data_IF_851593173264
#
_entry.id   IF_851593173264
#
_cell.length_a   1.000
_cell.length_b   1.000
_cell.length_c   1.000
_cell.angle_alpha   90.00
_cell.angle_beta   90.00
_cell.angle_gamma   90.00
#
_symmetry.space_group_name_H-M   'P 1'
#
loop_
_entity.id
_entity.type
_entity.pdbx_description
1 polymer ?
#
# COMPACT_ATOMS: atom_id res chain seq x y z
N UNK A 1 -18.22 -6.45 18.77
CA UNK A 1 -18.76 -4.73 17.91
C UNK A 1 -18.94 -5.29 16.76
N UNK A 2 -19.49 -5.82 16.12
CA UNK A 2 -20.73 -5.02 15.81
C UNK A 2 -20.86 -4.13 14.54
N UNK A 3 -19.64 -3.86 13.61
CA UNK A 3 -19.57 -2.70 12.11
C UNK A 3 -19.21 -3.98 11.58
N UNK A 4 -19.53 -4.96 10.88
CA UNK A 4 -19.13 -5.96 9.44
C UNK A 4 -20.46 -5.95 9.67
N UNK A 5 -20.90 -5.28 8.00
CA UNK A 5 -22.18 -5.02 7.05
C UNK A 5 -21.70 -5.65 5.68
N UNK A 6 -21.95 -7.18 5.42
CA UNK A 6 -21.45 -7.55 4.13
C UNK A 6 -22.12 -7.13 2.92
N UNK A 7 -23.55 -6.39 3.26
CA UNK A 7 -24.44 -6.00 2.38
C UNK A 7 -23.62 -4.47 1.66
N UNK A 8 -22.86 -3.92 2.87
CA UNK A 8 -22.59 -2.42 2.68
C UNK A 8 -20.91 -2.31 2.15
N UNK A 9 -20.06 -4.01 2.81
CA UNK A 9 -18.80 -3.32 3.06
C UNK A 9 -18.75 -4.55 1.78
N UNK A 10 -18.33 -4.12 0.78
CA UNK A 10 -18.05 -4.93 -0.61
C UNK A 10 -16.97 -5.08 -1.52
N UNK A 11 -16.12 -3.59 -0.97
CA UNK A 11 -15.10 -3.35 -1.89
C UNK A 11 -13.90 -2.90 -0.88
N UNK A 12 -12.52 -2.82 -1.25
CA UNK A 12 -11.87 -2.46 -0.14
C UNK A 12 -10.61 -1.95 -1.12
N UNK A 13 -10.33 -0.83 -0.88
CA UNK A 13 -8.61 -0.15 -1.87
C UNK A 13 -7.44 -0.59 -1.34
N UNK A 14 -7.28 -1.53 -2.06
CA UNK A 14 -5.52 -1.79 -2.20
C UNK A 14 -4.72 -0.54 -2.43
N UNK A 15 -4.97 0.79 -3.31
CA UNK A 15 -3.98 1.15 -3.52
C UNK A 15 -4.72 2.78 -3.95
N UNK A 16 -4.18 3.92 -3.09
CA UNK A 16 -4.47 5.59 -3.41
C UNK A 16 -3.19 6.14 -3.99
N UNK A 17 -3.98 7.57 -3.99
CA UNK A 17 -2.83 8.66 -3.53
C UNK A 17 -2.17 8.23 -2.54
N UNK A 18 -2.68 7.53 -1.51
CA UNK A 18 -1.38 7.91 -0.51
C UNK A 18 -1.03 6.01 0.31
N UNK A 19 -0.65 5.39 -1.05
CA UNK A 19 0.03 4.46 -1.30
C UNK A 19 -0.78 3.44 -1.02
N UNK A 20 -0.07 1.85 -0.86
CA UNK A 20 -0.76 0.53 -1.17
C UNK A 20 -0.85 -0.19 -0.09
N UNK A 21 -1.80 -0.41 0.63
CA UNK A 21 -1.99 -1.33 1.54
C UNK A 21 -2.51 -2.86 1.78
N UNK A 22 -1.90 -3.19 1.02
CA UNK A 22 -1.65 -4.83 0.29
C UNK A 22 -1.21 -5.56 1.46
N UNK A 23 0.09 -5.27 1.80
CA UNK A 23 1.56 -6.12 2.09
C UNK A 23 0.92 -6.38 3.80
N UNK A 24 0.47 -7.63 4.40
CA UNK A 24 0.77 -8.32 5.86
C UNK A 24 2.27 -8.33 5.85
N UNK A 25 2.78 -7.32 6.92
CA UNK A 25 4.12 -8.21 7.57
C UNK A 25 3.91 -8.11 9.43
N UNK A 26 4.40 -9.12 9.43
CA UNK A 26 4.27 -9.81 10.70
C UNK A 26 5.69 -8.61 11.66
N UNK A 27 6.33 -8.07 11.24
CA UNK A 27 7.38 -7.21 11.56
C UNK A 27 6.79 -5.86 11.78
N UNK A 28 5.98 -5.63 11.32
CA UNK A 28 4.53 -4.42 11.98
C UNK A 28 3.64 -5.02 12.66
N UNK A 29 3.19 -6.48 12.89
CA UNK A 29 1.90 -6.51 13.89
C UNK A 29 2.03 -6.48 15.20
N UNK A 30 3.66 -5.58 15.49
CA UNK A 30 3.50 -6.04 17.56
C UNK A 30 2.42 -5.14 17.79
N UNK A 31 1.57 -4.25 17.34
CA UNK A 31 0.31 -4.20 17.36
C UNK A 31 -1.13 -4.66 17.34
N UNK A 32 -0.75 -6.28 16.97
CA UNK A 32 -2.20 -7.42 16.50
C UNK A 32 -1.98 -8.66 17.30
N UNK A 33 -0.86 -8.75 18.29
CA UNK A 33 -1.20 -10.04 19.05
C UNK A 33 -2.02 -10.05 20.50
N UNK A 34 -1.98 -8.93 20.97
CA UNK A 34 -2.37 -8.33 22.25
C UNK A 34 -2.60 -6.90 22.77
N UNK A 35 -3.56 -6.19 22.58
CA UNK A 35 -4.27 -5.34 22.97
C UNK A 35 -3.84 -4.85 24.13
N UNK A 36 -3.56 -5.56 25.18
CA UNK A 36 -3.59 -5.70 27.03
C UNK A 36 -2.18 -5.91 26.96
N UNK A 37 -1.28 -6.44 26.13
CA UNK A 37 0.36 -6.42 26.28
C UNK A 37 0.57 -4.73 26.85
N UNK A 38 1.80 -4.40 27.78
CA UNK A 38 2.39 -3.06 27.70
C UNK A 38 3.04 -3.11 26.33
N UNK A 39 2.77 -1.93 25.04
CA UNK A 39 3.57 -1.59 24.37
C UNK A 39 5.37 -1.61 24.89
N UNK A 40 6.06 -2.57 24.20
CA UNK A 40 7.74 -2.10 24.64
C UNK A 40 8.18 -1.93 22.72
N UNK A 41 9.02 -1.08 23.51
CA UNK A 41 10.01 -0.98 21.58
C UNK A 41 10.24 -2.19 21.43
N UNK A 42 10.41 -2.62 19.74
CA UNK A 42 11.18 -3.74 19.69
C UNK A 42 12.57 -3.23 18.83
N UNK A 43 13.64 -4.42 19.40
CA UNK A 43 14.62 -4.13 18.65
C UNK A 43 14.67 -3.87 17.25
N UNK A 44 15.70 -3.00 16.60
CA UNK A 44 15.41 -3.19 14.80
C UNK A 44 16.10 -4.58 14.12
N UNK A 45 15.46 -4.85 13.50
CA UNK A 45 15.94 -6.37 12.70
C UNK A 45 16.70 -5.72 11.34
N UNK A 46 16.67 -6.83 10.54
CA UNK A 46 17.40 -6.60 8.96
C UNK A 46 16.32 -6.00 8.07
N UNK A 47 15.20 -5.76 7.90
CA UNK A 47 13.87 -5.23 7.18
C UNK A 47 13.38 -4.50 8.56
N UNK A 48 13.44 -4.27 9.58
CA UNK A 48 12.54 -3.17 9.86
C UNK A 48 13.44 -1.95 11.25
N UNK A 49 13.39 -0.57 10.69
CA UNK A 49 14.26 -0.30 12.34
C UNK A 49 12.55 0.70 12.49
N UNK A 50 12.38 0.60 14.13
CA UNK A 50 11.75 0.97 14.77
C UNK A 50 11.36 2.45 15.00
N UNK A 51 10.83 3.75 14.92
CA UNK A 51 10.71 4.84 15.31
C UNK A 51 10.90 5.09 16.55
N UNK A 52 10.20 4.26 17.73
CA UNK A 52 10.61 4.26 19.09
C UNK A 52 12.32 4.66 19.08
N UNK A 53 13.34 3.34 18.42
CA UNK A 53 14.34 2.82 18.84
C UNK A 53 15.26 3.82 18.11
N UNK A 54 15.06 4.58 17.02
CA UNK A 54 15.04 5.85 16.27
C UNK A 54 15.26 6.99 17.25
N UNK A 55 14.09 7.29 17.88
CA UNK A 55 14.09 8.25 18.77
C UNK A 55 15.07 7.82 19.73
N UNK A 56 15.40 7.00 20.15
CA UNK A 56 16.16 6.94 21.37
C UNK A 56 18.16 6.86 21.41
N UNK A 57 18.73 6.44 19.64
CA UNK A 57 19.24 6.72 18.87
C UNK A 57 19.67 8.32 18.46
N UNK A 58 18.58 9.16 18.35
CA UNK A 58 18.14 10.29 18.13
C UNK A 58 18.74 11.25 19.83
N UNK A 59 18.38 10.80 20.94
CA UNK A 59 18.78 10.77 22.58
C UNK A 59 20.19 10.71 22.44
N UNK A 60 20.68 10.09 22.44
CA UNK A 60 21.58 9.58 22.72
C UNK A 60 22.53 10.19 22.05
N UNK A 61 22.83 10.66 20.62
CA UNK A 61 23.15 11.55 20.24
C UNK A 61 23.53 13.21 20.70
N UNK A 62 22.48 13.01 21.42
CA UNK A 62 22.20 14.27 22.00
C UNK A 62 22.88 14.62 23.21
N UNK A 63 23.15 13.71 24.03
CA UNK A 63 23.39 13.51 25.23
C UNK A 63 24.92 14.35 26.03
N UNK A 64 25.50 14.99 24.95
CA UNK A 64 26.85 15.66 25.34
C UNK A 64 27.65 15.37 26.62
N UNK A 65 27.43 16.20 27.31
CA UNK A 65 28.08 16.07 28.51
C UNK A 65 27.34 15.50 29.68
N UNK A 66 26.19 14.70 29.55
CA UNK A 66 25.60 14.21 30.82
C UNK A 66 25.99 13.59 31.51
N UNK A 67 25.98 12.91 32.83
CA UNK A 67 26.55 11.38 32.90
C UNK A 67 25.94 10.32 32.20
N UNK A 68 26.21 9.19 32.34
CA UNK A 68 26.08 7.97 31.51
C UNK A 68 24.61 7.63 31.93
N UNK A 69 24.38 7.57 33.33
CA UNK A 69 22.77 7.10 33.73
C UNK A 69 21.86 8.36 33.35
N UNK A 70 22.43 9.18 33.51
CA UNK A 70 21.31 10.13 33.20
C UNK A 70 20.82 10.06 31.58
N UNK A 71 22.10 10.04 30.51
CA UNK A 71 21.75 9.68 29.31
C UNK A 71 20.85 8.68 29.10
N UNK A 72 21.65 7.77 29.32
CA UNK A 72 20.44 6.32 29.67
C UNK A 72 19.16 6.02 29.95
N UNK A 73 18.99 7.30 31.01
CA UNK A 73 17.22 7.29 31.73
C UNK A 73 16.53 8.24 30.28
N UNK A 74 17.20 9.35 29.96
CA UNK A 74 16.54 10.21 28.50
C UNK A 74 16.64 9.37 27.44
N UNK A 75 17.17 8.49 27.09
CA UNK A 75 17.05 7.15 25.73
C UNK A 75 16.14 6.71 26.09
N UNK A 76 15.42 6.07 27.41
CA UNK A 76 14.50 5.49 27.29
C UNK A 76 12.78 6.06 27.72
N UNK A 77 13.30 7.64 28.56
CA UNK A 77 11.99 7.88 27.89
C UNK A 77 11.85 8.52 26.61
N UNK A 78 12.95 8.70 26.00
CA UNK A 78 12.50 9.20 24.24
C UNK A 78 11.69 8.08 23.59
N UNK A 79 12.67 6.59 23.83
CA UNK A 79 11.62 5.50 23.26
C UNK A 79 10.14 5.45 23.66
N UNK A 80 9.41 5.92 25.23
CA UNK A 80 8.57 5.53 25.70
C UNK A 80 7.66 6.69 24.94
N UNK A 81 8.23 7.89 25.18
CA UNK A 81 7.50 9.35 24.04
C UNK A 81 7.14 8.57 23.06
N UNK A 82 7.89 8.28 22.13
CA UNK A 82 7.68 8.15 20.64
C UNK A 82 6.91 6.81 20.12
N UNK A 83 6.95 6.13 20.99
CA UNK A 83 5.90 4.66 21.28
C UNK A 83 4.71 5.27 21.50
N UNK A 84 4.61 5.87 22.66
CA UNK A 84 3.14 6.37 23.01
C UNK A 84 2.55 7.98 21.85
N UNK A 85 3.84 8.41 21.02
CA UNK A 85 2.87 9.54 19.95
C UNK A 85 2.10 8.66 19.12
N UNK A 86 2.62 7.31 18.82
CA UNK A 86 1.67 6.29 17.77
C UNK A 86 1.81 6.74 16.35
N UNK A 87 1.08 7.90 16.33
CA UNK A 87 1.33 7.91 14.05
C UNK A 87 2.59 9.25 14.15
N UNK A 88 2.92 9.53 15.03
CA UNK A 88 3.49 10.85 14.78
C UNK A 88 4.91 10.85 15.84
N UNK A 89 5.71 9.62 15.77
CA UNK A 89 6.56 9.78 16.99
C UNK A 89 7.97 10.71 16.62
N UNK A 90 8.02 11.11 15.83
CA UNK A 90 8.87 12.67 14.64
C UNK A 90 8.55 13.65 16.12
N UNK A 91 7.27 14.09 16.59
CA UNK A 91 7.07 15.29 17.32
C UNK A 91 7.59 15.06 18.71
N UNK A 92 8.02 13.71 19.18
CA UNK A 92 9.10 14.35 20.66
C UNK A 92 10.53 15.19 20.17
N UNK A 93 10.54 15.17 19.33
CA UNK A 93 11.94 16.08 18.56
C UNK A 93 11.46 16.85 17.60
N UNK A 94 10.47 17.52 17.60
CA UNK A 94 9.97 18.64 16.04
C UNK A 94 10.85 19.51 15.65
N UNK A 95 12.19 19.44 16.41
CA UNK A 95 13.68 20.59 15.63
C UNK A 95 14.46 19.45 14.80
N UNK A 96 14.07 18.16 14.57
CA UNK A 96 14.89 17.14 14.19
C UNK A 96 14.32 17.72 13.04
N UNK A 97 15.65 17.63 11.49
CA UNK A 97 15.16 17.48 10.48
C UNK A 97 14.20 15.99 10.06
N UNK A 98 13.68 15.40 8.97
CA UNK A 98 13.30 14.64 8.61
C UNK A 98 14.09 13.16 8.37
N UNK A 99 15.64 14.08 7.99
CA UNK A 99 16.69 12.75 7.33
C UNK A 99 17.52 12.31 8.52
N UNK A 100 17.15 12.79 9.57
CA UNK A 100 17.61 12.22 10.58
C UNK A 100 17.15 11.04 11.28
N UNK A 101 15.54 11.05 11.54
CA UNK A 101 14.72 10.25 11.47
C UNK A 101 14.73 8.63 10.89
N UNK A 102 15.40 8.95 9.53
CA UNK A 102 16.37 7.37 8.59
C UNK A 102 14.79 7.06 7.71
N UNK A 103 14.76 5.78 7.25
CA UNK A 103 13.74 4.84 7.43
C UNK A 103 12.76 4.53 8.10
N UNK A 104 12.72 4.99 9.55
CA UNK A 104 11.98 4.08 10.71
C UNK A 104 10.56 4.03 10.50
N UNK A 105 9.94 2.66 10.64
CA UNK A 105 8.63 2.27 10.58
C UNK A 105 8.06 2.63 9.33
N UNK A 106 9.14 2.20 7.87
CA UNK A 106 8.76 1.98 6.97
C UNK A 106 9.04 0.87 6.36
N UNK A 107 8.46 -0.07 5.55
CA UNK A 107 8.65 -1.20 4.96
C UNK A 107 9.51 -0.52 3.99
N UNK A 108 10.34 -1.79 3.60
CA UNK A 108 11.74 -1.62 2.96
C UNK A 108 11.49 -2.21 1.67
N UNK A 109 10.65 -3.14 1.36
CA UNK A 109 10.47 -4.19 0.05
C UNK A 109 9.08 -3.83 -0.32
N UNK A 110 8.44 -3.47 0.12
CA UNK A 110 6.81 -3.11 -0.24
C UNK A 110 6.74 -2.27 -1.42
N UNK A 111 5.70 -2.38 -1.98
CA UNK A 111 5.26 -1.89 -3.28
C UNK A 111 4.50 -0.50 -3.06
N UNK A 112 5.10 0.82 -3.28
CA UNK A 112 4.73 2.06 -2.94
C UNK A 112 3.92 1.85 -2.06
N UNK A 113 4.26 1.90 -0.68
CA UNK A 113 3.85 1.52 0.54
C UNK A 113 2.98 2.68 1.08
N UNK A 114 2.15 2.48 1.51
CA UNK A 114 1.66 3.39 2.74
C UNK A 114 2.56 3.92 3.72
N UNK A 115 2.84 5.58 3.78
CA UNK A 115 3.68 6.07 5.13
C UNK A 115 3.06 5.17 6.38
N UNK A 116 4.15 4.05 7.30
CA UNK A 116 3.92 3.78 8.24
C UNK A 116 3.12 2.67 8.23
N UNK A 117 3.39 1.74 7.17
CA UNK A 117 2.56 0.75 7.40
C UNK A 117 1.99 -0.04 9.00
N UNK A 118 1.06 -0.24 8.99
CA UNK A 118 0.23 -1.28 9.76
C UNK A 118 -0.58 -2.43 9.70
N UNK A 119 0.26 -3.25 10.13
CA UNK A 119 -0.10 -4.64 9.40
C UNK A 119 -1.70 -4.96 9.75
N UNK A 120 -2.15 -4.51 10.83
CA UNK A 120 -3.79 -4.92 10.97
C UNK A 120 -4.49 -4.03 10.66
N UNK A 121 -4.26 -3.06 9.75
CA UNK A 121 -5.05 -2.36 8.97
C UNK A 121 -4.72 -2.52 7.29
N UNK A 122 -4.34 -3.91 6.80
CA UNK A 122 -3.87 -4.40 5.59
C UNK A 122 -4.85 -5.03 4.95
N UNK A 123 -5.49 -5.44 3.43
CA UNK A 123 -6.29 -5.53 2.45
C UNK A 123 -5.98 -7.56 3.16
N UNK A 124 -4.59 -7.95 3.52
CA UNK A 124 -4.56 -9.23 3.03
C UNK A 124 -5.04 -9.37 4.86
N UNK A 125 -4.28 -8.84 5.65
CA UNK A 125 -5.27 -8.76 7.15
C UNK A 125 -7.14 -8.92 7.31
N UNK A 126 -6.97 -7.93 6.58
CA UNK A 126 -9.09 -7.99 6.61
C UNK A 126 -9.41 -9.20 6.21
N UNK A 127 -8.79 -10.22 5.37
CA UNK A 127 -9.17 -11.27 4.01
C UNK A 127 -9.02 -12.31 5.02
N UNK A 128 -7.49 -12.41 5.89
CA UNK A 128 -7.38 -13.31 6.43
C UNK A 128 -8.29 -13.62 8.19
N UNK A 129 -8.61 -12.31 8.44
CA UNK A 129 -9.18 -12.43 9.83
C UNK A 129 -10.95 -13.32 9.89
N UNK A 130 -11.53 -13.60 11.10
CA UNK A 130 -12.63 -13.94 11.28
C UNK A 130 -13.14 -13.66 12.40
N UNK A 131 -14.74 -13.05 12.31
CA UNK A 131 -15.15 -12.59 13.72
C UNK A 131 -15.07 -13.47 14.69
N UNK A 132 -14.20 -13.52 16.06
CA UNK A 132 -14.55 -14.35 17.08
C UNK A 132 -15.54 -15.08 17.80
N UNK A 133 -16.61 -14.08 17.32
CA UNK A 133 -18.27 -14.32 18.05
C UNK A 133 -18.79 -14.93 16.98
N UNK A 134 -18.96 -14.83 15.74
CA UNK A 134 -19.97 -15.88 15.09
C UNK A 134 -19.43 -16.17 13.57
N UNK A 135 -17.70 -16.03 13.70
CA UNK A 135 -17.02 -16.34 12.43
C UNK A 135 -17.16 -15.51 11.32
N UNK A 136 -18.03 -14.69 11.17
CA UNK A 136 -18.25 -13.64 9.59
C UNK A 136 -17.02 -13.46 9.48
N UNK A 137 -16.29 -13.49 8.36
CA UNK A 137 -15.41 -12.78 7.22
C UNK A 137 -15.85 -11.47 6.62
N UNK A 138 -14.70 -11.23 6.21
CA UNK A 138 -14.93 -10.05 4.83
C UNK A 138 -14.75 -10.61 3.53
N UNK A 139 -15.28 -10.85 2.93
CA UNK A 139 -15.54 -10.79 1.17
C UNK A 139 -15.45 -10.14 0.28
N UNK A 140 -14.55 -8.94 0.38
CA UNK A 140 -13.98 -7.67 -0.16
C UNK A 140 -13.62 -8.20 -1.73
N UNK A 141 -14.19 -7.06 -2.46
CA UNK A 141 -13.44 -6.66 -4.17
C UNK A 141 -12.40 -5.68 -3.79
N UNK A 142 -11.38 -5.97 -4.77
CA UNK A 142 -10.56 -5.07 -4.62
C UNK A 142 -10.11 -3.96 -5.71
N UNK A 143 -10.06 -2.89 -5.09
CA UNK A 143 -10.08 -1.48 -6.08
C UNK A 143 -8.78 -1.01 -5.66
N UNK A 144 -8.63 0.29 -6.85
CA UNK A 144 -7.68 1.25 -6.48
C UNK A 144 -8.46 2.43 -6.76
N UNK A 145 -7.78 3.59 -6.26
CA UNK A 145 -8.70 4.86 -7.08
C UNK A 145 -7.28 6.36 -6.60
N UNK A 146 -7.75 7.59 -7.22
CA UNK A 146 -6.81 8.09 -7.65
C UNK A 146 -6.30 8.44 -6.18
N UNK A 147 -7.36 9.36 -5.05
CA UNK A 147 -7.19 9.47 -4.20
C UNK A 147 -6.21 10.58 -3.97
N UNK A 148 -6.59 11.97 -5.14
CA UNK A 148 -5.57 13.06 -4.51
C UNK A 148 -6.84 14.30 -4.22
N UNK A 149 -6.48 14.87 -3.51
CA UNK A 149 -7.17 15.93 -3.15
C UNK A 149 -7.40 17.26 -4.05
N UNK A 150 -6.60 17.19 -5.08
CA UNK A 150 -6.63 18.30 -5.86
C UNK A 150 -8.13 17.68 -6.68
N UNK A 151 -9.23 16.85 -6.64
CA UNK A 151 -10.39 17.54 -7.48
C UNK A 151 -9.98 17.02 -9.17
N UNK A 152 -8.42 17.11 -9.55
CA UNK A 152 -8.39 17.08 -10.89
C UNK A 152 -8.34 15.70 -11.63
N UNK A 153 -9.36 16.11 -12.42
CA UNK A 153 -9.90 14.83 -13.68
C UNK A 153 -7.40 14.07 -14.01
N UNK A 154 -7.99 12.95 -14.05
CA UNK A 154 -6.56 12.08 -15.59
C UNK A 154 -5.89 11.91 -14.76
N UNK A 155 -5.83 11.60 -13.51
CA UNK A 155 -4.14 11.55 -12.45
C UNK A 155 -3.99 9.72 -12.21
N UNK A 156 -2.96 9.40 -12.30
CA UNK A 156 -2.47 8.20 -11.82
C UNK A 156 -1.98 7.22 -13.20
N UNK A 157 -3.00 7.78 -14.45
CA UNK A 157 -1.81 6.93 -15.80
C UNK A 157 -0.61 7.51 -16.54
N UNK A 158 -0.18 8.73 -15.88
CA UNK A 158 1.17 9.45 -16.30
C UNK A 158 1.77 9.66 -14.36
N UNK A 159 2.99 9.95 -14.67
CA UNK A 159 3.79 9.90 -13.69
C UNK A 159 4.29 11.05 -13.83
N UNK A 160 4.05 12.10 -13.84
CA UNK A 160 4.58 13.46 -13.80
C UNK A 160 4.13 14.26 -12.71
N UNK A 161 4.55 15.53 -13.21
CA UNK A 161 4.28 16.88 -12.36
C UNK A 161 3.28 16.36 -10.45
N UNK A 162 4.29 16.11 -9.71
CA UNK A 162 3.78 15.60 -8.61
C UNK A 162 2.97 16.70 -7.47
N UNK A 163 3.46 18.17 -7.96
CA UNK A 163 2.59 19.01 -7.07
C UNK A 163 1.07 19.36 -7.04
N UNK A 164 1.00 18.71 -8.84
CA UNK A 164 0.22 18.97 -9.54
C UNK A 164 -1.08 17.32 -9.51
N UNK A 165 -0.49 15.97 -9.56
CA UNK A 165 -1.13 14.80 -9.56
C UNK A 165 -0.98 14.58 -8.18
N UNK A 166 -0.27 14.37 -6.97
CA UNK A 166 0.02 14.64 -5.77
C UNK A 166 -0.91 15.39 -4.80
N UNK A 167 -1.15 15.09 -3.56
CA UNK A 167 -1.19 15.86 -2.31
C UNK A 167 -0.17 16.44 -1.69
N UNK A 168 0.94 16.33 -2.28
CA UNK A 168 2.18 16.89 -1.56
C UNK A 168 2.16 18.53 -1.65
N UNK A 169 2.12 19.17 -0.48
CA UNK A 169 1.84 20.47 -0.11
C UNK A 169 3.44 20.81 0.52
N UNK A 170 4.01 21.31 0.61
CA UNK A 170 5.10 22.38 1.44
C UNK A 170 5.32 23.70 1.37
N UNK A 171 6.25 24.15 2.30
CA UNK A 171 6.97 25.43 2.39
C UNK A 171 7.45 25.86 1.18
N UNK A 172 7.42 26.96 0.14
CA UNK A 172 8.13 27.08 -1.00
C UNK A 172 9.56 27.80 -0.82
N UNK A 173 9.69 28.55 0.20
CA UNK A 173 11.12 28.48 0.15
C UNK A 173 12.09 27.99 2.15
N UNK A 174 12.99 28.05 2.01
CA UNK A 174 14.11 27.85 3.34
C UNK A 174 13.26 28.59 4.35
N UNK A 175 13.32 30.32 4.00
CA UNK A 175 12.73 31.19 4.95
C UNK A 175 11.60 31.30 5.62
N UNK A 176 10.67 30.62 4.85
CA UNK A 176 9.45 30.40 5.55
C UNK A 176 9.31 29.67 5.99
N UNK A 177 10.16 28.25 5.70
CA UNK A 177 9.82 27.67 6.74
C UNK A 177 10.35 27.69 7.93
N UNK A 178 11.47 28.15 8.05
CA UNK A 178 12.20 28.80 9.42
C UNK A 178 11.28 29.84 10.28
N UNK A 179 10.81 30.60 9.60
CA UNK A 179 9.61 31.37 10.38
C UNK A 179 8.43 30.73 11.04
N UNK A 180 7.65 29.44 10.85
CA UNK A 180 6.24 29.06 10.15
C UNK A 180 6.94 28.04 11.22
N UNK A 181 7.81 26.94 10.81
CA UNK A 181 8.00 25.84 11.53
C UNK A 181 7.75 25.69 13.13
N UNK A 182 8.48 26.59 13.99
CA UNK A 182 8.70 27.12 15.41
C UNK A 182 7.29 27.82 15.44
N UNK A 183 6.75 28.13 14.78
CA UNK A 183 5.44 29.08 15.47
C UNK A 183 4.29 27.79 15.54
N UNK A 184 4.33 27.11 14.76
CA UNK A 184 3.39 25.87 14.27
C UNK A 184 3.76 24.48 15.25
N UNK A 185 4.97 23.85 15.29
CA UNK A 185 5.23 22.71 16.11
C UNK A 185 5.67 22.94 17.70
N UNK A 186 5.95 24.23 17.31
CA UNK A 186 6.95 24.78 18.79
C UNK A 186 8.07 24.60 18.33
N UNK A 187 8.73 24.91 20.21
CA UNK A 187 10.13 24.76 20.32
C UNK A 187 10.46 23.64 21.87
N UNK A 188 11.62 22.63 21.93
CA UNK A 188 11.77 21.99 23.00
C UNK A 188 12.18 22.79 23.74
N UNK A 189 11.58 22.45 25.35
CA UNK A 189 11.93 23.62 26.15
C UNK A 189 14.31 23.03 26.48
N UNK A 190 13.89 21.52 26.27
CA UNK A 190 15.00 21.37 26.35
C UNK A 190 15.47 20.34 25.56
N UNK A 191 16.65 20.87 24.48
CA UNK A 191 16.88 19.98 23.37
C UNK A 191 18.29 18.82 23.45
N UNK A 192 18.11 18.44 24.53
CA UNK A 192 18.75 17.70 25.41
C UNK A 192 17.58 16.54 25.78
N UNK A 193 16.34 16.44 25.93
CA UNK A 193 15.27 15.75 26.23
C UNK A 193 14.11 15.65 25.36
N UNK A 194 13.45 14.44 25.15
CA UNK A 194 12.17 14.51 24.22
C UNK A 194 11.15 14.84 24.98
N UNK A 195 10.04 15.60 24.44
CA UNK A 195 9.01 16.35 24.62
C UNK A 195 7.56 15.23 24.84
N UNK A 196 6.44 15.32 25.24
CA UNK A 196 5.39 14.41 24.77
C UNK A 196 4.15 15.22 23.75
N UNK A 197 4.20 14.14 22.69
CA UNK A 197 3.22 14.68 22.25
C UNK A 197 1.58 14.45 22.52
N UNK A 198 0.80 15.55 22.13
CA UNK A 198 -0.79 15.45 22.55
C UNK A 198 -1.31 14.91 21.85
N UNK A 199 -2.22 13.81 22.13
CA UNK A 199 -3.28 13.02 21.30
C UNK A 199 -4.22 13.55 20.78
N UNK A 200 -4.55 15.18 20.41
CA UNK A 200 -5.26 15.53 20.06
C UNK A 200 -5.24 15.91 18.19
N UNK A 201 -6.62 16.23 17.75
CA UNK A 201 -5.84 16.44 15.89
C UNK A 201 -4.91 18.01 15.95
N UNK A 202 -3.79 17.28 15.70
CA UNK A 202 -2.93 18.76 15.49
C UNK A 202 -3.33 19.57 14.28
N UNK A 203 -4.21 19.50 13.55
CA UNK A 203 -4.94 20.39 12.42
C UNK A 203 -4.10 20.64 11.40
N UNK A 204 -3.54 22.07 11.97
CA UNK A 204 -2.64 22.90 10.86
C UNK A 204 -1.01 22.03 10.90
N UNK A 205 -0.86 21.49 12.40
CA UNK A 205 0.54 21.53 12.76
C UNK A 205 0.55 19.56 11.52
N UNK A 206 -0.52 18.92 11.41
CA UNK A 206 -0.42 18.09 10.61
C UNK A 206 -0.01 17.86 9.14
N UNK A 207 0.18 19.28 8.19
CA UNK A 207 0.87 19.62 7.48
C UNK A 207 2.47 19.66 7.45
N UNK A 208 3.01 19.43 8.66
CA UNK A 208 3.93 19.95 9.03
C UNK A 208 5.10 18.68 9.42
N UNK A 209 4.07 17.68 9.30
CA UNK A 209 4.37 16.36 10.41
C UNK A 209 4.45 15.90 8.90
N UNK A 210 4.98 16.43 7.09
CA UNK A 210 4.44 15.20 6.08
C UNK A 210 5.72 15.56 5.60
N UNK A 211 6.79 16.17 5.78
CA UNK A 211 8.45 16.24 5.78
C UNK A 211 8.94 14.58 4.65
N UNK A 212 9.08 13.38 5.67
CA UNK A 212 8.60 12.02 5.43
C UNK A 212 7.90 11.46 4.48
N UNK A 213 6.25 11.94 4.66
CA UNK A 213 4.87 11.49 4.31
C UNK A 213 5.23 11.65 2.70
N UNK A 214 5.68 12.90 2.03
CA UNK A 214 5.45 14.02 1.15
C UNK A 214 5.91 12.80 0.07
N UNK A 215 7.20 11.58 0.50
CA UNK A 215 7.96 10.83 -0.40
C UNK A 215 6.93 9.49 -0.41
N UNK A 216 5.27 9.23 0.46
CA UNK A 216 4.54 8.29 -0.30
C UNK A 216 3.60 8.78 -0.59
N UNK A 217 3.62 9.91 -1.49
CA UNK A 217 2.10 10.26 -1.74
C UNK A 217 2.32 10.00 -3.56
N UNK A 218 1.24 9.48 -3.88
CA UNK A 218 1.28 9.02 -5.60
C UNK A 218 0.05 9.74 -5.95
N UNK A 219 0.52 9.58 -7.82
CA UNK A 219 -0.75 9.85 -8.62
C UNK A 219 -2.04 9.44 -8.32
N UNK A 220 -1.90 8.27 -7.84
CA UNK A 220 -2.77 7.22 -7.11
C UNK A 220 -3.06 5.85 -8.27
N UNK A 221 -4.22 4.98 -7.81
CA UNK A 221 -4.42 4.46 -8.86
C UNK A 221 -5.64 4.09 -9.63
N UNK A 222 -6.15 3.56 -10.34
CA UNK A 222 -7.64 3.55 -10.52
C UNK A 222 -8.41 1.88 -10.63
N UNK A 223 -9.75 2.18 -10.66
CA UNK A 223 -10.69 1.10 -10.46
C UNK A 223 -11.09 0.62 -12.04
N UNK A 224 -10.50 -0.97 -12.37
CA UNK A 224 -11.21 -1.26 -13.69
C UNK A 224 -11.86 -2.30 -12.84
N UNK A 225 -13.51 -1.95 -14.22
CA UNK A 225 -14.38 -2.74 -14.27
C UNK A 225 -14.78 -4.14 -15.08
N UNK A 226 -14.93 -4.86 -14.93
CA UNK A 226 -15.55 -5.89 -15.97
C UNK A 226 -17.35 -5.55 -15.78
N UNK A 227 -17.66 -4.70 -17.09
CA UNK A 227 -19.13 -4.91 -17.41
C UNK A 227 -19.71 -5.26 -18.70
N UNK A 228 -20.50 -5.93 -18.72
CA UNK A 228 -21.42 -6.33 -20.13
C UNK A 228 -21.54 -5.12 -20.86
N UNK A 229 -21.74 -3.80 -20.03
CA UNK A 229 -22.31 -2.49 -21.30
C UNK A 229 -21.12 -1.31 -20.58
N UNK A 230 -21.37 -0.26 -21.23
CA UNK A 230 -20.69 0.77 -20.52
C UNK A 230 -21.45 1.82 -20.81
N UNK A 231 -22.27 1.36 -19.71
CA UNK A 231 -23.84 2.38 -18.92
C UNK A 231 -23.76 2.31 -17.44
N UNK A 232 -24.11 3.33 -16.99
CA UNK A 232 -24.38 3.11 -15.31
C UNK A 232 -24.75 1.91 -14.70
N UNK A 233 -25.78 1.14 -14.85
CA UNK A 233 -26.12 0.18 -14.59
C UNK A 233 -25.39 -0.93 -14.30
N UNK A 234 -24.96 -1.47 -15.66
CA UNK A 234 -23.58 -2.43 -15.62
C UNK A 234 -22.58 -2.17 -14.59
N UNK A 235 -21.98 -0.81 -14.61
CA UNK A 235 -21.05 -0.56 -14.27
C UNK A 235 -21.26 -1.12 -12.34
N UNK A 236 -22.15 -0.37 -12.39
CA UNK A 236 -22.61 -0.54 -11.09
C UNK A 236 -22.97 -2.28 -10.27
N UNK A 237 -23.25 -2.87 -11.12
CA UNK A 237 -23.87 -4.08 -10.95
C UNK A 237 -22.73 -4.82 -10.91
N UNK A 238 -20.90 -4.70 -11.69
CA UNK A 238 -20.08 -4.99 -11.43
C UNK A 238 -19.47 -4.54 -10.31
N UNK A 239 -19.45 -3.35 -9.87
CA UNK A 239 -19.12 -3.11 -8.61
C UNK A 239 -19.45 -3.83 -7.43
N UNK A 240 -20.91 -3.98 -7.37
CA UNK A 240 -21.68 -4.97 -6.51
C UNK A 240 -21.35 -6.27 -6.20
N UNK A 241 -21.13 -7.04 -7.67
CA UNK A 241 -20.72 -8.10 -7.77
C UNK A 241 -19.28 -8.34 -7.24
N UNK A 242 -18.49 -7.58 -7.36
CA UNK A 242 -17.14 -7.57 -6.81
C UNK A 242 -16.18 -8.09 -8.44
N UNK A 243 -16.92 -7.85 -9.79
CA UNK A 243 -16.12 -8.15 -10.64
C UNK A 243 -15.37 -6.83 -11.37
N UNK A 244 -14.36 -6.68 -10.37
CA UNK A 244 -13.54 -5.31 -10.28
C UNK A 244 -11.79 -5.54 -10.17
N UNK A 245 -11.22 -4.52 -10.53
CA UNK A 245 -9.18 -4.73 -9.81
C UNK A 245 -9.10 -3.90 -9.82
N UNK A 246 -8.14 -3.32 -8.93
CA UNK A 246 -7.44 -2.26 -8.69
C UNK A 246 -5.98 -2.33 -9.84
N UNK A 247 -5.85 -1.06 -9.91
CA UNK A 247 -4.16 -0.93 -10.78
C UNK A 247 -3.73 0.31 -9.92
N UNK A 248 -2.25 0.23 -10.35
CA UNK A 248 -1.65 0.76 -8.82
C UNK A 248 -1.33 2.46 -10.26
N UNK A 249 -2.36 2.91 -11.12
CA UNK A 249 -2.09 3.94 -12.28
C UNK A 249 -2.30 3.40 -13.79
N UNK A 250 -1.03 2.82 -13.90
CA UNK A 250 -1.42 2.12 -15.37
C UNK A 250 -2.47 1.37 -15.67
N UNK A 251 -3.10 1.90 -16.86
CA UNK A 251 -4.45 0.99 -17.39
C UNK A 251 -3.66 -0.71 -18.03
N UNK A 252 -3.41 -1.05 -17.19
CA UNK A 252 -2.91 -2.95 -17.10
C UNK A 252 -4.78 -3.42 -17.11
N UNK A 253 -4.26 -4.27 -17.93
CA UNK A 253 -6.01 -5.46 -18.24
C UNK A 253 -5.67 -6.40 -17.51
N UNK A 254 -6.21 -6.94 -16.59
CA UNK A 254 -6.23 -8.37 -16.09
C UNK A 254 -7.88 -8.86 -15.99
N UNK A 255 -8.01 -10.54 -16.20
CA UNK A 255 -8.60 -11.63 -15.92
C UNK A 255 -7.72 -12.34 -15.25
N UNK A 256 -8.86 -12.86 -14.30
CA UNK A 256 -8.43 -13.96 -13.37
C UNK A 256 -10.03 -14.93 -13.20
N UNK A 257 -10.00 -16.44 -13.42
CA UNK A 257 -11.20 -17.04 -13.60
C UNK A 257 -10.47 -18.47 -12.67
N UNK A 258 -11.44 -18.90 -11.77
CA UNK A 258 -11.11 -20.07 -11.51
C UNK A 258 -12.32 -21.00 -12.60
N UNK A 259 -11.89 -22.30 -13.06
CA UNK A 259 -12.15 -22.80 -13.75
C UNK A 259 -12.73 -24.54 -14.17
N UNK A 260 -13.84 -24.69 -14.55
CA UNK A 260 -14.87 -25.90 -14.43
C UNK A 260 -15.39 -26.04 -12.65
N UNK A 261 -15.73 -25.35 -12.45
CA UNK A 261 -16.58 -25.40 -11.08
C UNK A 261 -17.89 -25.84 -11.27
N UNK A 262 -18.40 -26.53 -9.90
CA UNK A 262 -19.44 -27.25 -9.83
C UNK A 262 -20.82 -26.11 -10.68
N UNK A 263 -21.50 -26.70 -12.02
CA UNK A 263 -22.24 -26.20 -12.60
C UNK A 263 -22.35 -24.65 -13.80
N UNK A 264 -20.17 -24.28 -13.17
CA UNK A 264 -20.13 -23.11 -13.98
C UNK A 264 -18.92 -23.23 -14.62
N UNK A 265 -18.81 -23.70 -15.75
CA UNK A 265 -17.60 -23.11 -16.87
C UNK A 265 -16.34 -21.95 -16.54
N UNK A 266 -16.90 -21.05 -15.87
CA UNK A 266 -15.87 -20.25 -14.91
C UNK A 266 -16.14 -19.51 -14.10
N UNK A 267 -15.60 -19.07 -12.98
CA UNK A 267 -15.90 -18.01 -11.86
C UNK A 267 -15.06 -17.05 -11.86
N UNK A 268 -15.14 -15.62 -12.61
CA UNK A 268 -14.42 -14.58 -12.16
C UNK A 268 -13.99 -14.41 -11.17
N UNK A 269 -12.67 -13.33 -11.11
CA UNK A 269 -12.54 -12.12 -10.20
C UNK A 269 -14.20 -12.01 -9.07
N UNK A 270 -13.83 -11.87 -7.64
CA UNK A 270 -15.06 -11.21 -7.33
C UNK A 270 -15.80 -12.47 -6.98
N UNK A 271 -16.01 -13.65 -7.22
CA UNK A 271 -16.56 -14.73 -7.27
C UNK A 271 -16.57 -15.30 -6.29
N UNK A 272 -17.74 -16.19 -5.41
CA UNK A 272 -17.70 -16.87 -4.25
C UNK A 272 -18.26 -18.75 -4.89
N UNK A 273 -17.88 -19.74 -4.55
CA UNK A 273 -17.75 -21.23 -5.14
C UNK A 273 -17.61 -21.94 -3.49
N UNK A 274 -18.62 -22.87 -3.33
CA UNK A 274 -17.93 -23.99 -2.91
C UNK A 274 -17.51 -25.22 -3.63
N UNK A 275 -16.47 -25.73 -2.68
CA UNK A 275 -15.55 -26.83 -3.86
C UNK A 275 -15.91 -28.11 -2.75
N UNK A 276 -15.77 -29.20 -2.96
CA UNK A 276 -15.84 -30.74 -2.24
C UNK A 276 -14.30 -30.81 -1.56
N UNK A 277 -14.36 -31.21 -0.35
CA UNK A 277 -12.84 -31.25 0.15
C UNK A 277 -12.45 -32.28 -0.98
N UNK A 278 -11.06 -31.77 -0.41
CA UNK A 278 -9.97 -32.31 -1.67
C UNK A 278 -9.87 -32.71 -3.23
N UNK A 279 -10.95 -31.48 -3.41
CA UNK A 279 -11.25 -30.73 -5.06
C UNK A 279 -10.05 -30.04 -5.10
N UNK A 280 -9.14 -30.18 -6.58
CA UNK A 280 -8.22 -29.54 -6.65
C UNK A 280 -8.86 -28.01 -7.68
N UNK A 281 -9.14 -26.78 -6.99
CA UNK A 281 -9.30 -25.62 -7.83
C UNK A 281 -8.50 -25.19 -8.45
N UNK A 282 -8.73 -25.00 -10.10
CA UNK A 282 -8.19 -24.56 -11.41
C UNK A 282 -8.25 -23.41 -11.54
N UNK A 283 -7.35 -22.52 -12.20
CA UNK A 283 -7.14 -20.90 -12.28
C UNK A 283 -6.40 -20.97 -13.82
N UNK A 284 -6.86 -19.89 -14.41
CA UNK A 284 -6.75 -18.94 -15.48
C UNK A 284 -6.18 -17.51 -15.09
N UNK A 285 -4.91 -17.04 -15.25
CA UNK A 285 -5.10 -15.64 -15.37
C UNK A 285 -4.39 -15.13 -16.99
N UNK A 286 -5.14 -14.05 -17.10
CA UNK A 286 -4.95 -13.36 -18.26
C UNK A 286 -4.47 -12.36 -18.17
N UNK A 287 -3.24 -11.15 -18.25
CA UNK A 287 -3.12 -10.09 -18.38
C UNK A 287 -2.39 -9.03 -19.38
N UNK A 288 -2.26 -7.47 -19.51
CA UNK A 288 -1.90 -7.55 -20.70
C UNK A 288 -1.51 -6.10 -20.50
N UNK A 289 -0.46 -5.34 -20.23
CA UNK A 289 0.24 -4.12 -19.61
C UNK A 289 -0.47 -3.27 -20.70
N UNK A 290 -0.09 -1.69 -19.39
CA UNK A 290 -0.90 -0.63 -20.27
C UNK A 290 -0.21 0.10 -21.62
N UNK A 291 -0.66 1.06 -22.47
CA UNK A 291 0.03 1.44 -23.57
C UNK A 291 0.76 2.16 -23.20
N UNK A 292 2.09 2.24 -23.78
CA UNK A 292 3.40 3.61 -23.83
C UNK A 292 2.33 4.71 -24.16
N UNK A 293 2.34 5.92 -22.87
CA UNK A 293 2.22 7.14 -23.07
C UNK A 293 2.74 7.95 -23.88
N UNK A 294 2.39 8.28 -24.86
CA UNK A 294 3.06 9.78 -25.72
C UNK A 294 2.69 10.88 -24.84
N UNK A 295 3.66 11.96 -25.00
CA UNK A 295 3.56 13.53 -24.06
C UNK A 295 2.07 14.33 -25.02
N UNK A 296 2.21 14.91 -24.18
CA UNK A 296 1.28 16.00 -24.08
C UNK A 296 -0.48 15.15 -24.51
N UNK A 297 -1.28 15.51 -25.45
CA UNK A 297 -2.60 15.37 -25.65
C UNK A 297 -2.47 14.79 -26.91
N UNK A 298 -3.37 14.47 -27.35
CA UNK A 298 -3.95 13.65 -29.05
C UNK A 298 -4.71 15.23 -29.61
N UNK A 299 -3.79 15.26 -31.24
CA UNK A 299 -4.48 16.57 -31.67
C UNK A 299 -5.69 16.82 -31.37
N UNK A 300 -6.38 15.69 -32.08
CA UNK A 300 -8.16 16.13 -31.93
C UNK A 300 -8.65 16.46 -29.97
N UNK A 301 -8.05 16.06 -29.28
CA UNK A 301 -8.05 16.66 -27.79
C UNK A 301 -8.14 18.18 -27.59
N UNK A 302 -7.14 18.53 -28.52
CA UNK A 302 -6.43 19.87 -28.44
C UNK A 302 -7.17 20.23 -29.29
N UNK A 303 -7.86 20.16 -30.14
CA UNK A 303 -8.70 21.10 -31.06
C UNK A 303 -10.43 20.76 -30.38
N UNK A 304 -10.69 20.18 -29.82
CA UNK A 304 -12.43 20.14 -29.14
C UNK A 304 -11.90 20.84 -28.24
N UNK A 305 -10.96 20.54 -26.85
CA UNK A 305 -10.93 21.38 -25.78
C UNK A 305 -10.33 22.54 -26.04
N UNK A 306 -9.20 23.14 -26.38
CA UNK A 306 -8.57 23.60 -26.65
C UNK A 306 -7.34 23.83 -25.45
N UNK A 307 -5.94 24.45 -25.90
CA UNK A 307 -4.92 24.28 -24.86
C UNK A 307 -5.07 24.85 -23.66
N UNK A 308 -5.71 25.99 -23.77
CA UNK A 308 -6.21 26.34 -22.50
C UNK A 308 -7.10 25.66 -21.41
N UNK A 309 -7.59 24.92 -21.42
CA UNK A 309 -8.19 23.88 -20.98
C UNK A 309 -7.84 22.88 -20.53
N UNK A 310 -6.56 22.13 -21.29
CA UNK A 310 -6.32 20.96 -21.72
C UNK A 310 -5.28 21.61 -20.57
N UNK A 311 -4.92 22.38 -20.48
CA UNK A 311 -3.66 22.72 -19.10
C UNK A 311 -4.25 23.33 -17.75
N UNK A 312 -5.68 23.51 -17.67
CA UNK A 312 -6.23 23.62 -16.21
C UNK A 312 -6.87 22.44 -15.86
N UNK A 313 -7.32 21.61 -16.78
CA UNK A 313 -7.54 19.98 -16.41
C UNK A 313 -6.95 19.01 -16.08
N UNK A 314 -5.48 18.99 -16.78
CA UNK A 314 -5.01 17.83 -17.11
C UNK A 314 -3.71 18.12 -17.39
N UNK A 315 -2.75 19.78 -16.90
CA UNK A 315 -1.64 20.31 -16.82
C UNK A 315 -0.61 19.92 -17.98
N UNK A 316 -1.64 19.70 -19.54
CA UNK A 316 -1.09 19.59 -20.90
C UNK A 316 -1.15 18.11 -20.98
N UNK A 317 -1.34 17.26 -20.46
CA UNK A 317 -0.91 15.61 -20.46
C UNK A 317 -2.26 15.11 -20.44
N UNK A 318 -3.08 14.70 -21.56
CA UNK A 318 -3.98 13.83 -21.54
C UNK A 318 -3.18 11.92 -21.41
N UNK A 319 -4.58 11.28 -21.28
CA UNK A 319 -4.00 10.04 -21.45
C UNK A 319 -4.03 9.68 -23.09
N UNK A 320 -3.04 9.82 -23.78
CA UNK A 320 -2.59 9.58 -24.98
C UNK A 320 -1.92 8.27 -25.12
N UNK A 321 -2.39 7.67 -25.73
CA UNK A 321 -1.95 6.30 -25.72
C UNK A 321 -1.22 6.36 -27.25
N UNK A 322 0.14 5.53 -27.20
CA UNK A 322 0.36 4.69 -28.36
C UNK A 322 0.33 3.81 -28.78
N UNK A 323 0.09 3.16 -29.81
CA UNK A 323 -0.05 1.52 -30.41
C UNK A 323 0.96 0.81 -29.80
N UNK A 324 2.13 0.73 -28.30
CA UNK A 324 2.92 0.23 -27.93
C UNK A 324 2.71 -0.46 -26.52
N UNK A 325 2.49 -1.87 -26.15
CA UNK A 325 2.24 -1.56 -25.24
C UNK A 325 3.46 -2.18 -23.66
N UNK A 326 3.69 -1.85 -22.93
CA UNK A 326 4.61 -2.70 -21.65
C UNK A 326 4.34 -3.66 -21.73
N UNK A 327 5.44 -4.33 -21.61
CA UNK A 327 4.99 -6.53 -21.02
C UNK A 327 4.86 -6.39 -19.71
N UNK A 328 4.30 -7.85 -19.50
CA UNK A 328 3.95 -8.22 -18.01
C UNK A 328 5.24 -9.08 -18.07
N UNK A 329 6.22 -8.71 -16.80
CA UNK A 329 7.06 -9.38 -16.18
C UNK A 329 6.54 -10.82 -15.99
N UNK A 330 5.75 -10.67 -15.04
CA UNK A 330 5.65 -11.98 -13.73
C UNK A 330 4.06 -11.42 -13.22
N UNK A 331 3.51 -13.01 -12.83
CA UNK A 331 2.21 -12.76 -12.52
C UNK A 331 2.40 -13.85 -11.08
N UNK A 332 2.44 -12.97 -10.00
CA UNK A 332 1.96 -13.21 -8.71
C UNK A 332 0.75 -13.96 -8.23
N UNK A 333 0.64 -15.27 -7.64
CA UNK A 333 -0.56 -15.94 -7.07
C UNK A 333 -0.42 -15.54 -5.32
N UNK A 334 -1.31 -14.34 -5.02
CA UNK A 334 -1.28 -14.57 -3.09
C UNK A 334 -2.83 -15.65 -2.60
N UNK A 335 -2.24 -16.42 -2.06
CA UNK A 335 -3.35 -17.39 -1.17
C UNK A 335 -3.25 -17.21 0.26
N UNK A 336 -4.83 -16.88 0.48
CA UNK A 336 -5.14 -16.52 1.98
C UNK A 336 -6.11 -17.51 2.74
N UNK A 337 -5.50 -18.05 3.99
CA UNK A 337 -6.52 -18.67 4.55
C UNK A 337 -7.10 -18.32 5.30
N UNK A 338 -8.68 -18.30 5.91
CA UNK A 338 -9.12 -17.41 6.50
C UNK A 338 -8.80 -17.94 7.94
N UNK A 339 -9.27 -16.84 9.15
CA UNK A 339 -8.99 -18.27 10.49
C UNK A 339 -9.84 -19.01 10.61
N UNK A 340 -9.86 -20.30 11.69
CA UNK A 340 -10.90 -20.65 12.00
C UNK A 340 -11.18 -20.89 13.73
N UNK A 341 -9.92 -20.56 14.00
CA UNK A 341 -10.16 -20.39 15.91
C UNK A 341 -10.00 -18.98 16.21
N UNK A 342 -10.54 -18.18 17.71
CA UNK A 342 -9.93 -17.09 17.89
C UNK A 342 -8.63 -16.96 17.99
N UNK A 343 -7.93 -16.63 17.82
CA UNK A 343 -6.00 -16.36 18.65
C UNK A 343 -5.18 -17.26 17.27
N UNK A 344 -5.50 -17.75 16.02
CA UNK A 344 -5.10 -18.15 15.19
C UNK A 344 -3.98 -17.68 14.71
N UNK A 345 -2.90 -17.74 14.64
CA UNK A 345 -1.79 -16.84 14.03
C UNK A 345 -1.87 -16.55 12.60
N UNK A 346 -1.98 -14.96 12.07
CA UNK A 346 -2.27 -14.25 11.07
C UNK A 346 -1.03 -14.91 9.83
N UNK A 347 -0.01 -14.86 10.46
CA UNK A 347 1.49 -14.66 9.38
C UNK A 347 1.39 -15.81 8.47
N UNK A 348 1.04 -17.27 9.23
CA UNK A 348 1.35 -18.02 7.81
C UNK A 348 -0.17 -18.70 7.25
N UNK A 349 -0.94 -17.91 7.28
CA UNK A 349 -2.50 -18.11 6.98
C UNK A 349 -2.26 -17.03 5.80
N UNK A 350 -1.26 -16.11 4.83
CA UNK A 350 -1.27 -15.28 4.24
C UNK A 350 0.03 -15.61 3.83
N UNK A 351 0.16 -16.39 2.01
CA UNK A 351 1.02 -17.23 1.71
C UNK A 351 1.02 -15.45 0.30
N UNK A 352 1.91 -14.56 0.49
CA UNK A 352 2.55 -13.99 -0.28
C UNK A 352 4.14 -13.78 -1.15
N UNK A 353 4.44 -14.25 -2.17
CA UNK A 353 3.27 -14.65 -3.08
C UNK A 353 3.64 -16.17 -2.59
N UNK A 354 2.32 -16.52 -2.79
CA UNK A 354 2.03 -18.14 -3.22
C UNK A 354 2.79 -18.96 -4.17
N UNK A 355 2.87 -18.58 -5.90
CA UNK A 355 3.18 -18.88 -6.13
C UNK A 355 3.82 -17.16 -7.49
N UNK A 356 4.64 -18.37 -8.15
CA UNK A 356 5.07 -17.03 -9.05
C UNK A 356 5.42 -17.40 -10.59
N UNK A 357 5.18 -16.51 -11.31
CA UNK A 357 5.11 -16.91 -13.09
C UNK A 357 5.99 -16.03 -14.01
N UNK A 358 6.92 -16.02 -14.45
CA UNK A 358 7.18 -15.45 -14.97
C UNK A 358 7.22 -15.40 -16.35
N UNK A 359 6.82 -14.07 -17.20
CA UNK A 359 6.18 -13.64 -18.13
C UNK A 359 7.05 -13.69 -19.84
N UNK A 360 6.80 -14.32 -20.47
CA UNK A 360 8.26 -13.98 -22.02
C UNK A 360 7.34 -12.54 -22.26
N UNK A 361 8.37 -11.89 -22.55
CA UNK A 361 7.73 -10.23 -23.08
C UNK A 361 7.12 -10.31 -24.23
N UNK A 362 6.10 -10.27 -24.09
CA UNK A 362 5.05 -10.24 -25.07
C UNK A 362 3.74 -9.23 -24.60
N UNK A 363 3.36 -7.68 -25.91
CA UNK A 363 3.10 -6.83 -26.06
C UNK A 363 1.65 -7.23 -26.36
N UNK A 364 1.36 -8.41 -26.63
CA UNK A 364 0.17 -9.32 -26.27
C UNK A 364 -1.04 -9.50 -24.62
N UNK A 365 0.29 -9.56 -24.03
CA UNK A 365 0.22 -9.61 -22.83
C UNK A 365 0.87 -11.20 -21.94
N UNK A 366 0.62 -11.92 -20.87
CA UNK A 366 0.89 -12.99 -20.16
C UNK A 366 -0.61 -14.13 -20.06
N UNK A 367 -0.43 -15.27 -20.13
CA UNK A 367 -1.02 -16.23 -19.77
C UNK A 367 -0.69 -17.42 -18.73
N UNK A 368 -1.34 -17.78 -17.79
CA UNK A 368 -0.98 -18.56 -16.88
C UNK A 368 -2.29 -19.29 -16.53
N UNK A 369 -1.74 -20.95 -16.31
CA UNK A 369 -2.58 -21.82 -15.77
C UNK A 369 -1.97 -22.04 -14.14
N UNK A 370 -2.68 -22.60 -12.86
CA UNK A 370 -2.25 -23.28 -11.72
C UNK A 370 -3.35 -23.51 -10.88
N UNK A 371 -2.98 -24.78 -10.09
CA UNK A 371 -4.14 -25.47 -9.56
C UNK A 371 -3.32 -25.43 -7.94
N UNK A 372 -4.41 -25.65 -6.77
CA UNK A 372 -4.11 -25.87 -5.91
C UNK A 372 -4.76 -27.45 -5.41
N UNK A 373 -3.75 -28.07 -5.33
CA UNK A 373 -3.37 -29.32 -4.68
C UNK A 373 -3.51 -29.78 -3.39
N UNK A 374 -2.95 -28.82 -2.62
CA UNK A 374 -3.18 -28.64 -1.39
C UNK A 374 -4.62 -27.90 -0.43
N UNK A 375 -5.88 -27.77 -1.21
CA UNK A 375 -6.79 -27.29 -1.13
C UNK A 375 -7.80 -28.10 -0.17
N UNK A 376 -7.05 -27.84 1.11
CA UNK A 376 -7.94 -28.52 2.47
C UNK A 376 -8.96 -27.75 3.13
N UNK A 377 -9.08 -26.18 3.00
CA UNK A 377 -9.77 -25.44 4.18
C UNK A 377 -10.21 -24.30 3.37
N UNK A 378 -11.02 -23.44 3.11
CA UNK A 378 -11.76 -22.12 2.84
C UNK A 378 -10.10 -21.59 2.39
N UNK A 379 -10.13 -20.70 1.32
CA UNK A 379 -9.30 -20.28 0.51
C UNK A 379 -9.25 -18.89 -0.17
N UNK A 380 -9.07 -18.02 0.07
CA UNK A 380 -9.15 -16.82 -0.86
C UNK A 380 -7.92 -16.89 -1.79
N UNK A 381 -7.99 -16.70 -2.89
CA UNK A 381 -7.33 -16.45 -3.92
C UNK A 381 -6.85 -14.68 -4.84
N UNK A 382 -5.95 -14.54 -5.39
CA UNK A 382 -5.99 -12.92 -6.04
C UNK A 382 -4.63 -13.08 -6.35
N UNK A 383 -4.68 -12.41 -7.53
CA UNK A 383 -3.14 -12.06 -8.41
C UNK A 383 -2.71 -10.80 -8.79
N UNK A 384 -1.87 -10.90 -8.72
CA UNK A 384 -0.61 -9.50 -9.37
C UNK A 384 -0.11 -9.93 -10.76
N UNK A 385 -0.74 -9.07 -11.38
CA UNK A 385 0.05 -8.70 -12.89
C UNK A 385 0.89 -7.20 -12.48
N UNK A 386 2.83 -7.71 -12.51
CA UNK A 386 3.75 -7.09 -12.74
C UNK A 386 4.11 -6.84 -14.07
N UNK A 387 3.68 -5.21 -14.24
CA UNK A 387 4.61 -4.73 -15.74
C UNK A 387 5.90 -3.95 -15.49
N UNK A 388 6.50 -4.47 -16.54
CA UNK A 388 7.62 -4.18 -16.30
C UNK A 388 8.22 -2.68 -16.05
N UNK A 389 9.20 -1.96 -15.20
CA UNK A 389 9.55 -1.29 -14.40
C UNK A 389 9.70 0.15 -15.30
N UNK A 390 9.02 0.59 -14.67
CA UNK A 390 8.41 2.28 -15.25
C UNK A 390 8.93 3.36 -14.38
N UNK A 391 9.67 4.86 -15.11
CA UNK A 391 9.42 5.98 -14.02
C UNK A 391 7.96 6.05 -13.17
N UNK A 392 8.55 6.20 -11.67
CA UNK A 392 7.33 5.99 -10.56
C UNK A 392 7.39 7.83 -9.78
N UNK A 393 6.55 8.41 -9.87
CA UNK A 393 6.35 9.51 -8.96
C UNK A 393 6.37 8.79 -7.57
N UNK A 394 7.95 9.31 -7.37
CA UNK A 394 8.21 9.19 -5.43
C UNK A 394 8.55 7.46 -5.63
N UNK A 395 8.63 6.69 -6.84
CA UNK A 395 8.86 4.94 -6.75
C UNK A 395 9.94 4.96 -5.86
N UNK A 396 11.01 5.50 -5.22
CA UNK A 396 12.17 5.26 -4.49
C UNK A 396 11.75 5.68 -3.13
N UNK A 397 10.66 5.67 -2.60
CA UNK A 397 10.01 6.21 -1.33
C UNK A 397 11.38 7.10 -0.21
N UNK A 398 11.97 6.79 0.52
CA UNK A 398 12.43 7.93 1.53
C UNK A 398 14.04 7.65 0.76
N UNK A 399 13.98 6.65 -0.77
CA UNK A 399 15.82 6.85 -1.12
C UNK A 399 16.70 6.28 -0.27
N UNK A 400 16.47 5.16 0.85
CA UNK A 400 17.32 5.02 1.74
C UNK A 400 18.94 4.37 1.66
N UNK A 401 20.06 4.95 2.13
CA UNK A 401 21.35 4.09 1.91
C UNK A 401 21.18 3.00 2.66
N UNK A 402 21.65 1.84 2.64
CA UNK A 402 21.95 0.70 3.57
C UNK A 402 23.39 0.60 3.53
N UNK A 403 23.95 -0.12 4.85
CA UNK A 403 24.91 -0.85 5.30
C UNK A 403 24.37 -2.06 5.78
N UNK A 404 25.57 -3.02 5.73
CA UNK A 404 25.61 -4.38 5.79
C UNK A 404 24.51 -5.09 5.05
N UNK A 405 23.55 -6.21 5.50
CA UNK A 405 23.09 -7.14 4.30
C UNK A 405 24.31 -8.47 3.75
N UNK A 406 25.18 -7.85 3.52
CA UNK A 406 26.60 -8.62 3.05
C UNK A 406 27.40 -9.62 4.50
N UNK A 407 27.75 -10.48 4.21
CA UNK A 407 28.62 -11.53 5.16
C UNK A 407 27.24 -11.89 6.50
N UNK A 408 25.98 -11.66 6.52
CA UNK A 408 25.38 -11.34 7.75
C UNK A 408 25.09 -10.78 8.77
N UNK A 409 26.16 -9.14 8.44
CA UNK A 409 25.44 -8.14 9.39
C UNK A 409 24.40 -7.26 9.08
N UNK A 410 23.96 -7.01 10.30
CA UNK A 410 22.43 -6.30 10.02
C UNK A 410 22.39 -5.20 8.99
N UNK A 411 21.09 -5.02 8.14
CA UNK A 411 20.93 -4.43 7.30
C UNK A 411 20.58 -3.09 7.69
N UNK A 412 21.29 -1.70 7.57
CA UNK A 412 20.64 -0.85 8.67
C UNK A 412 21.05 0.37 7.55
N UNK A 413 19.91 1.41 7.70
CA UNK A 413 19.83 2.48 6.97
C UNK A 413 20.87 3.41 7.43
N UNK A 414 21.63 4.44 6.68
CA UNK A 414 22.59 5.11 7.06
C UNK A 414 22.06 6.74 6.92
N UNK A 415 21.89 6.76 5.81
CA UNK A 415 21.20 8.22 5.30
C UNK A 415 19.92 8.17 4.21
N UNK A 416 18.80 9.07 4.45
CA UNK A 416 17.84 8.86 3.23
C UNK A 416 17.95 10.10 2.50
N UNK A 417 17.24 10.31 1.12
CA UNK A 417 17.01 11.01 0.49
C UNK A 417 15.68 11.59 -0.08
N UNK A 418 14.84 11.97 1.02
CA UNK A 418 13.11 12.30 1.01
C UNK A 418 13.05 13.00 0.04
N UNK A 419 11.71 12.68 -0.75
CA UNK A 419 11.58 13.56 -1.65
C UNK A 419 10.35 14.94 -0.86
N UNK A 420 11.31 15.92 -0.67
CA UNK A 420 10.38 16.68 0.15
C UNK A 420 9.16 17.84 -0.64
N UNK A 421 8.17 18.04 0.14
CA UNK A 421 6.99 18.63 -0.06
C UNK A 421 7.20 20.40 -0.34
N UNK A 422 8.46 20.58 -0.44
CA UNK A 422 8.73 21.59 -0.16
C UNK A 422 10.06 22.17 -0.79
N UNK A 423 10.52 23.27 -0.56
CA UNK A 423 11.87 24.19 -1.07
C UNK A 423 13.26 23.03 -1.30
N UNK A 424 13.34 22.23 -0.34
CA UNK A 424 14.61 21.44 0.04
C UNK A 424 14.87 20.42 -1.80
N UNK A 425 13.96 20.00 -2.15
CA UNK A 425 12.99 19.31 -3.33
C UNK A 425 13.21 20.29 -4.62
N UNK A 426 13.36 20.63 -5.54
CA UNK A 426 13.20 21.72 -7.02
C UNK A 426 11.72 21.11 -7.13
N UNK A 427 10.88 22.30 -7.95
CA UNK A 427 9.85 22.53 -8.03
C UNK A 427 9.10 21.06 -9.33
N UNK A 428 10.20 21.41 -10.21
CA UNK A 428 10.18 20.32 -11.42
C UNK A 428 10.61 18.72 -11.53
N UNK A 429 10.95 18.59 -10.07
CA UNK A 429 11.78 17.27 -9.61
C UNK A 429 10.50 16.74 -8.99
N UNK A 430 10.38 15.07 -10.13
CA UNK A 430 9.03 14.19 -9.85
C UNK A 430 9.28 12.97 -9.10
N UNK A 431 10.78 13.08 -8.56
CA UNK A 431 11.54 12.25 -7.79
C UNK A 431 11.36 10.61 -8.69
N UNK A 432 11.41 10.82 -9.64
CA UNK A 432 11.00 9.45 -10.36
C UNK A 432 12.07 8.36 -10.01
N UNK A 433 11.74 7.11 -9.81
CA UNK A 433 12.44 6.30 -9.82
C UNK A 433 11.59 4.77 -10.40
N UNK A 434 12.27 3.65 -11.22
CA UNK A 434 11.72 2.75 -11.68
C UNK A 434 10.80 1.66 -10.99
N UNK A 435 9.72 1.54 -11.24
CA UNK A 435 8.72 0.39 -10.13
C UNK A 435 8.30 -0.45 -10.91
N UNK A 436 7.92 -1.98 -10.89
CA UNK A 436 7.00 -2.64 -11.57
C UNK A 436 5.39 -2.39 -10.99
N UNK A 437 5.04 -1.21 -11.75
CA UNK A 437 3.62 -0.91 -11.85
C UNK A 437 2.49 -2.27 -12.31
N UNK A 438 1.70 -2.39 -11.19
CA UNK A 438 0.87 -3.57 -10.95
C UNK A 438 -0.94 -3.51 -11.54
N UNK A 439 -1.27 -4.64 -11.06
CA UNK A 439 -2.99 -4.50 -10.93
C UNK A 439 -2.71 -5.85 -10.06
N UNK A 440 -4.37 -5.86 -9.35
CA UNK A 440 -4.66 -6.74 -8.09
C UNK A 440 -6.07 -7.26 -8.53
N UNK A 441 -6.14 -8.66 -8.78
CA UNK A 441 -7.50 -8.98 -9.19
C UNK A 441 -8.34 -8.91 -7.91
N UNK A 442 -9.61 -8.40 -7.70
CA UNK A 442 -10.29 -9.31 -6.90
C UNK A 442 -10.67 -10.66 -6.47
N UNK A 443 -10.28 -10.83 -5.23
CA UNK A 443 -10.26 -11.97 -4.86
C UNK A 443 -11.61 -13.18 -5.23
N UNK A 444 -11.26 -14.42 -5.54
CA UNK A 444 -12.47 -15.92 -5.73
C UNK A 444 -12.05 -16.23 -4.28
N UNK A 445 -13.19 -16.35 -3.83
CA UNK A 445 -13.61 -17.16 -2.51
C UNK A 445 -14.14 -18.55 -2.37
N UNK A 446 -13.16 -19.44 -2.25
CA UNK A 446 -13.62 -21.23 -2.26
C UNK A 446 -13.27 -21.68 -1.16
N UNK A 447 -14.87 -21.93 -0.88
CA UNK A 447 -14.98 -22.57 0.58
C UNK A 447 -15.04 -24.43 0.19
N UNK A 448 -15.00 -24.53 1.25
CA UNK A 448 -14.74 -25.92 1.72
C UNK A 448 -16.24 -26.08 1.37
N UNK A 449 -16.99 -26.97 0.31
CA UNK A 449 -18.65 -27.61 0.79
C UNK A 449 -18.50 -28.44 2.22
N UNK A 450 -19.56 -28.37 2.58
CA UNK A 450 -19.77 -29.93 4.00
C UNK A 450 -19.79 -31.06 3.30
N UNK A 451 -19.55 -31.81 4.20
CA UNK A 451 -19.58 -33.33 3.60
C UNK A 451 -21.26 -33.93 3.54
N UNK A 452 -21.65 -33.90 2.73
CA UNK A 452 -22.78 -34.70 2.92
C UNK A 452 -23.07 -36.34 3.30
N UNK A 453 -23.25 -36.47 4.61
CA UNK A 453 -23.29 -37.59 5.03
C UNK A 453 -24.34 -38.29 4.72
N UNK A 454 -24.67 -39.11 3.42
CA UNK A 454 -25.64 -39.85 3.13
C UNK A 454 -26.09 -41.01 4.30
N UNK A 455 -26.52 -40.17 5.28
CA UNK A 455 -27.29 -41.71 5.68
C UNK A 455 -28.56 -42.12 5.05
N UNK A 456 -28.40 -43.04 4.13
CA UNK A 456 -29.33 -43.86 3.62
C UNK A 456 -28.83 -45.38 4.37
N UNK A 457 -29.81 -44.81 5.58
CA UNK A 457 -29.43 -46.47 6.41
C UNK A 457 -30.90 -46.92 5.74
N UNK A 458 -30.33 -48.42 5.68
CA UNK A 458 -31.11 -49.82 4.62
C UNK A 458 -32.62 -49.74 5.04
#
# INVERSE_FOLDING_TARGET
>A
DGQHDPARQRLIEMHSGHGNGEDFRAVHAADVADPDAPLACPAPTDDFLPCCWRAGEIMRARCGDLPEAECDARVEEAKRLALAAATSPNLVFPEVPAEEWLDCDQCRDCFKPVFNPRAGMTAQYATAIASPVDGARFRFGFIASSDNHAGRPGTGYKQLARHGTTDVRGFPSETVAKLVRPLALGKSDDPRRAQPVPNEPQGFRDLFNKERAASFLYPGGLVAVHADARDRDAIWRALVSREVYGTSGPRILLWFDLLDAPGRARVPMGGEVALRAGSTPRFEVRAVGSFVQEPGCAPETVEALGRARIDDLCLGECYHPSDERHPIEAIEVVRIRPQRVPGEDVAPLIEDAWKRFECTPDPSGCVVRFEDDAFERDTAYYVRALQAPTPAVNGGGLRATFTGGEDGAPRRATSVDPCHAGWPTPWDDDCLAPVRERAWSSPIYVDVAPRVDNEEAP
#
